data_IF_131607436990
#
_entry.id   IF_131607436990
#
_cell.length_a   1.000
_cell.length_b   1.000
_cell.length_c   1.000
_cell.angle_alpha   90.00
_cell.angle_beta   90.00
_cell.angle_gamma   90.00
#
_symmetry.space_group_name_H-M   'P 1'
#
loop_
_entity.id
_entity.type
_entity.pdbx_description
1 polymer ?
#
# COMPACT_ATOMS: atom_id res chain seq x y z
N UNK A 1 35.93 32.84 39.71
CA UNK A 1 34.61 32.21 39.91
C UNK A 1 33.63 32.64 39.23
N UNK A 2 33.12 32.08 38.67
CA UNK A 2 31.43 32.88 37.53
C UNK A 2 30.94 33.79 38.69
N UNK A 3 30.61 34.78 38.28
CA UNK A 3 29.26 35.13 39.29
C UNK A 3 27.97 34.63 38.88
N UNK A 4 27.11 35.18 40.16
CA UNK A 4 25.56 34.54 39.34
C UNK A 4 24.82 35.04 38.03
N UNK A 5 25.20 36.53 37.92
CA UNK A 5 24.79 36.86 36.39
C UNK A 5 25.46 36.02 35.18
N UNK A 6 26.47 35.77 35.36
CA UNK A 6 27.05 34.80 34.00
C UNK A 6 26.62 33.31 34.71
N UNK A 7 26.11 33.10 35.81
CA UNK A 7 25.28 31.39 35.65
C UNK A 7 24.17 31.70 35.46
N UNK A 8 23.77 32.40 35.77
CA UNK A 8 22.27 33.15 34.77
C UNK A 8 22.04 33.26 33.46
N UNK A 9 22.81 33.65 32.93
CA UNK A 9 23.31 33.88 31.21
C UNK A 9 23.36 31.96 30.46
N UNK A 10 24.36 31.49 31.18
CA UNK A 10 24.42 30.51 31.08
C UNK A 10 23.20 29.43 30.92
N UNK A 11 22.39 29.50 31.59
CA UNK A 11 21.16 28.71 32.03
C UNK A 11 20.12 29.07 31.00
N UNK A 12 19.93 30.55 31.37
CA UNK A 12 19.60 31.17 29.59
C UNK A 12 19.39 30.06 28.47
N UNK A 13 20.70 30.29 27.96
CA UNK A 13 21.43 29.74 26.70
C UNK A 13 20.85 28.32 27.03
N UNK A 14 21.06 27.59 27.89
CA UNK A 14 20.62 26.00 28.04
C UNK A 14 19.29 26.36 28.17
N UNK A 15 18.39 27.03 28.42
CA UNK A 15 17.30 26.75 28.89
C UNK A 15 16.52 27.21 26.68
N UNK A 16 17.05 27.97 25.92
CA UNK A 16 16.83 28.04 24.68
C UNK A 16 17.03 27.06 23.52
N UNK A 17 18.90 26.31 24.12
CA UNK A 17 18.66 25.23 23.53
C UNK A 17 17.53 23.96 23.61
N UNK A 18 17.47 23.82 25.03
CA UNK A 18 16.47 22.90 25.06
C UNK A 18 14.95 23.14 24.65
N UNK A 19 13.92 24.36 24.55
CA UNK A 19 13.15 24.83 23.70
C UNK A 19 13.39 24.82 22.37
N UNK A 20 14.16 25.09 21.77
CA UNK A 20 14.39 25.17 20.32
C UNK A 20 14.76 23.62 19.66
N UNK A 21 15.12 22.61 20.69
CA UNK A 21 14.85 20.88 20.33
C UNK A 21 14.15 20.21 20.70
N UNK A 22 12.90 21.01 21.81
CA UNK A 22 11.54 20.32 21.79
C UNK A 22 10.71 21.05 20.45
N UNK A 23 10.89 22.25 20.02
CA UNK A 23 10.34 22.59 18.89
C UNK A 23 10.52 21.93 17.64
N UNK A 24 11.99 21.77 17.67
CA UNK A 24 12.34 20.81 16.35
C UNK A 24 11.56 19.21 16.40
N UNK A 25 11.76 18.75 17.63
CA UNK A 25 11.06 17.26 17.91
C UNK A 25 9.53 17.45 17.30
N UNK A 26 8.81 18.59 17.95
CA UNK A 26 7.50 18.60 17.55
C UNK A 26 7.29 18.57 15.84
N UNK A 27 7.83 19.34 15.30
CA UNK A 27 7.92 19.65 13.97
C UNK A 27 8.24 18.20 13.28
N UNK A 28 9.27 17.29 13.68
CA UNK A 28 9.68 16.60 13.11
C UNK A 28 8.33 15.35 13.87
N UNK A 29 7.95 15.30 14.48
CA UNK A 29 6.50 14.48 15.04
C UNK A 29 5.00 14.75 14.15
N UNK A 30 5.16 15.97 13.87
CA UNK A 30 3.90 16.66 12.63
C UNK A 30 4.07 15.61 11.36
N UNK A 31 5.24 15.93 11.11
CA UNK A 31 5.98 15.20 9.53
C UNK A 31 5.86 13.60 9.86
N UNK A 32 6.31 13.08 11.24
CA UNK A 32 5.75 11.51 11.16
C UNK A 32 4.56 11.03 10.84
N UNK A 33 3.76 12.32 11.75
CA UNK A 33 2.45 11.94 11.59
C UNK A 33 1.57 11.93 10.01
N UNK A 34 1.98 12.72 9.16
CA UNK A 34 1.43 13.07 8.43
C UNK A 34 2.45 11.77 7.44
N UNK A 35 3.66 11.55 7.24
CA UNK A 35 4.00 10.13 6.46
C UNK A 35 3.64 9.21 7.02
N UNK A 36 2.80 8.86 8.13
CA UNK A 36 2.18 7.47 9.01
C UNK A 36 0.53 7.70 8.18
N UNK A 37 0.65 8.72 7.76
CA UNK A 37 -1.20 9.11 7.34
C UNK A 37 -1.30 8.74 6.01
N UNK A 38 -0.30 9.37 4.84
CA UNK A 38 -0.02 8.80 3.88
C UNK A 38 0.52 7.46 3.55
N UNK A 39 1.15 6.40 4.47
CA UNK A 39 1.53 5.06 4.48
C UNK A 39 0.21 4.53 4.28
N UNK A 40 -0.48 4.88 5.14
CA UNK A 40 -1.51 4.08 5.21
C UNK A 40 -2.57 4.57 4.23
N UNK A 41 -3.25 5.31 3.67
CA UNK A 41 -3.86 5.38 2.56
C UNK A 41 -3.30 4.55 1.34
N UNK A 42 -1.69 4.65 0.62
CA UNK A 42 -1.25 3.90 -0.19
C UNK A 42 -1.16 2.73 0.01
N UNK A 43 -0.98 1.95 1.47
CA UNK A 43 -1.53 0.53 1.82
C UNK A 43 -3.01 0.59 1.67
N UNK A 44 -3.58 1.18 1.65
CA UNK A 44 -5.13 0.79 1.13
C UNK A 44 -5.38 0.81 -0.39
N UNK A 45 -4.75 1.74 -1.19
CA UNK A 45 -5.11 1.63 -2.61
C UNK A 45 -4.52 0.43 -2.79
N UNK A 46 -3.30 -0.21 -2.84
CA UNK A 46 -2.39 -1.28 -2.59
C UNK A 46 -3.55 -2.40 -2.22
N UNK A 47 -3.86 -2.25 -1.39
CA UNK A 47 -4.54 -3.78 -1.67
C UNK A 47 -5.57 -3.84 -2.00
N UNK A 48 -6.53 -2.85 -2.09
CA UNK A 48 -7.58 -2.40 -3.47
C UNK A 48 -7.39 -3.16 -4.63
N UNK A 49 -5.92 -2.59 -4.84
CA UNK A 49 -5.52 -3.46 -6.32
C UNK A 49 -5.08 -4.60 -6.27
N UNK A 50 -4.89 -5.18 -5.19
CA UNK A 50 -3.74 -6.54 -5.29
C UNK A 50 -5.86 -7.25 -5.31
N UNK A 51 -6.44 -7.05 -4.54
CA UNK A 51 -7.74 -7.40 -4.51
C UNK A 51 -8.64 -7.56 -5.91
N UNK A 52 -8.61 -6.58 -6.77
CA UNK A 52 -8.68 -6.07 -8.29
C UNK A 52 -8.00 -7.36 -9.40
N UNK A 53 -6.68 -7.35 -9.13
CA UNK A 53 -5.93 -8.12 -9.41
C UNK A 53 -5.99 -9.94 -9.64
N UNK A 54 -6.72 -10.21 -8.10
CA UNK A 54 -6.76 -11.29 -7.47
C UNK A 54 -8.32 -12.09 -8.85
N UNK A 55 -9.24 -10.97 -8.47
CA UNK A 55 -10.41 -10.95 -8.95
C UNK A 55 -10.67 -11.41 -10.34
N UNK A 56 -9.71 -10.20 -11.54
CA UNK A 56 -9.35 -10.61 -12.49
C UNK A 56 -8.79 -12.56 -13.16
N UNK A 57 -7.44 -12.78 -11.88
CA UNK A 57 -6.98 -14.04 -12.22
C UNK A 57 -8.24 -14.72 -12.19
N UNK A 58 -9.12 -14.65 -11.18
CA UNK A 58 -10.11 -15.76 -11.33
C UNK A 58 -11.37 -15.77 -11.94
N UNK A 59 -11.20 -14.52 -12.26
CA UNK A 59 -12.07 -14.16 -13.74
C UNK A 59 -11.56 -15.02 -15.25
N UNK A 60 -10.48 -15.11 -14.99
CA UNK A 60 -9.58 -15.36 -16.00
C UNK A 60 -9.44 -17.03 -16.76
N UNK A 61 -8.90 -17.61 -15.16
CA UNK A 61 -9.25 -18.80 -14.65
C UNK A 61 -10.69 -19.45 -15.55
N UNK A 62 -12.26 -18.72 -14.84
CA UNK A 62 -13.30 -19.02 -15.26
C UNK A 62 -13.63 -19.04 -16.85
N UNK A 63 -13.03 -18.45 -17.52
CA UNK A 63 -12.94 -18.20 -19.07
C UNK A 63 -12.36 -18.99 -19.50
N UNK A 64 -11.00 -19.27 -19.25
CA UNK A 64 -9.92 -20.24 -19.92
C UNK A 64 -11.03 -21.91 -19.59
N UNK A 65 -11.47 -21.98 -18.53
CA UNK A 65 -12.64 -23.12 -18.09
C UNK A 65 -13.59 -23.67 -19.23
N UNK A 66 -14.38 -22.29 -19.29
CA UNK A 66 -15.90 -22.10 -19.95
C UNK A 66 -15.12 -22.51 -21.66
N UNK A 67 -13.95 -22.11 -22.04
CA UNK A 67 -13.37 -22.04 -23.41
C UNK A 67 -13.11 -23.68 -23.52
N UNK A 68 -12.43 -24.84 -22.61
CA UNK A 68 -11.86 -25.12 -22.62
C UNK A 68 -13.25 -26.34 -22.69
N UNK A 69 -14.49 -26.17 -22.46
CA UNK A 69 -15.51 -27.19 -21.82
C UNK A 69 -16.42 -26.60 -23.46
N UNK A 70 -16.39 -25.32 -24.11
CA UNK A 70 -16.84 -25.01 -25.68
C UNK A 70 -16.39 -25.56 -26.13
N UNK A 71 -14.82 -26.04 -26.90
CA UNK A 71 -14.24 -26.68 -27.06
C UNK A 71 -14.04 -28.19 -27.36
N UNK A 72 -14.39 -29.05 -26.29
CA UNK A 72 -15.11 -29.74 -25.88
C UNK A 72 -16.38 -30.62 -26.71
N UNK A 73 -17.07 -29.43 -26.68
CA UNK A 73 -18.44 -29.54 -26.55
C UNK A 73 -18.30 -29.79 -28.10
N UNK A 74 -17.81 -28.62 -29.08
CA UNK A 74 -17.89 -28.66 -30.54
C UNK A 74 -16.70 -29.67 -31.35
N UNK A 75 -15.81 -30.34 -30.30
CA UNK A 75 -15.36 -31.47 -31.17
C UNK A 75 -16.30 -32.76 -30.66
N UNK A 76 -17.17 -32.76 -30.22
CA UNK A 76 -17.95 -34.12 -29.69
C UNK A 76 -19.44 -34.14 -30.67
N UNK A 77 -19.64 -32.52 -31.01
CA UNK A 77 -21.20 -32.63 -31.85
C UNK A 77 -20.15 -32.35 -33.45
N UNK A 78 -18.57 -32.46 -33.83
CA UNK A 78 -18.20 -32.46 -34.96
C UNK A 78 -17.83 -34.06 -35.58
N UNK A 79 -17.31 -34.73 -34.24
CA UNK A 79 -17.51 -36.56 -34.40
C UNK A 79 -18.70 -36.77 -34.04
N UNK A 80 -19.99 -36.31 -33.65
CA UNK A 80 -21.31 -37.45 -33.85
C UNK A 80 -21.89 -36.79 -35.70
N UNK A 81 -21.11 -35.67 -35.99
CA UNK A 81 -21.71 -35.35 -36.96
C UNK A 81 -20.85 -36.24 -38.37
N UNK A 82 -19.40 -36.51 -38.09
CA UNK A 82 -18.69 -37.52 -38.90
C UNK A 82 -19.36 -38.72 -38.95
N UNK A 83 -19.63 -39.38 -37.52
CA UNK A 83 -20.30 -40.57 -37.46
C UNK A 83 -21.37 -40.70 -38.68
N UNK A 84 -22.65 -39.70 -38.54
CA UNK A 84 -23.24 -40.13 -39.51
C UNK A 84 -23.02 -39.61 -41.16
N UNK A 85 -21.91 -39.44 -41.01
CA UNK A 85 -21.17 -39.64 -43.10
C UNK A 85 -21.48 -38.21 -43.19
N UNK A 86 -21.81 -37.14 -42.51
CA UNK A 86 -22.23 -36.17 -43.51
C UNK A 86 -20.62 -34.97 -42.94
#
# INVERSE_FOLDING_TARGET
MTSELERIKILESKVTQVVDYINKLLKENEKLKEQIKELKAEKKDFEGQVKRAEKLDEDLKRYEQDRKIMKEKIETILGQIDQVGI
#
